data_IF_360696692431
#
_entry.id   IF_360696692431
#
_cell.length_a   1.000
_cell.length_b   1.000
_cell.length_c   1.000
_cell.angle_alpha   90.00
_cell.angle_beta   90.00
_cell.angle_gamma   90.00
#
_symmetry.space_group_name_H-M   'P 1'
#
loop_
_entity.id
_entity.type
_entity.pdbx_description
1 polymer ?
#
# COMPACT_ATOMS: atom_id res chain seq x y z
N UNK A 1 4.76 -3.06 43.40
CA UNK A 1 3.29 -2.52 42.72
C UNK A 1 3.65 -2.72 41.33
N UNK A 2 2.56 -3.21 40.28
CA UNK A 2 3.47 -3.22 38.91
C UNK A 2 3.36 -1.79 38.44
N UNK A 3 4.88 -1.95 37.84
CA UNK A 3 5.52 -0.57 36.70
C UNK A 3 4.55 -0.48 35.64
N UNK A 4 3.52 -1.08 34.77
CA UNK A 4 2.16 -0.33 34.37
C UNK A 4 1.20 -0.45 34.71
N UNK A 5 0.18 0.60 34.31
CA UNK A 5 -1.32 0.47 34.25
C UNK A 5 -1.74 0.31 33.22
N UNK A 6 -2.81 -0.35 33.13
CA UNK A 6 -3.97 0.01 32.16
C UNK A 6 -5.24 0.37 32.47
N UNK A 7 -5.31 1.71 32.18
CA UNK A 7 -6.41 1.99 32.58
C UNK A 7 -8.34 1.75 32.14
N UNK A 8 -9.03 1.99 32.50
CA UNK A 8 -10.35 1.45 32.24
C UNK A 8 -10.72 1.64 30.98
N UNK A 9 -11.00 0.47 30.29
CA UNK A 9 -11.44 0.60 28.92
C UNK A 9 -13.07 -0.32 28.77
N UNK A 10 -13.33 0.51 27.32
CA UNK A 10 -14.61 -0.36 27.09
C UNK A 10 -14.78 -1.53 27.23
N UNK A 11 -15.93 -2.21 28.18
CA UNK A 11 -16.25 -3.48 28.66
C UNK A 11 -16.84 -4.42 27.43
N UNK A 12 -17.27 -4.04 26.14
CA UNK A 12 -16.98 -4.81 25.17
C UNK A 12 -16.73 -4.17 23.55
N UNK A 13 -16.12 -5.11 22.84
CA UNK A 13 -15.55 -4.72 21.56
C UNK A 13 -17.18 -4.40 20.70
N UNK A 14 -16.54 -3.81 20.23
CA UNK A 14 -17.92 -4.13 18.68
C UNK A 14 -16.85 -5.11 17.24
N UNK A 15 -17.75 -5.92 17.31
CA UNK A 15 -17.18 -6.63 15.97
C UNK A 15 -18.03 -6.35 14.54
N UNK A 16 -17.61 -5.93 13.40
CA UNK A 16 -18.13 -5.89 12.31
C UNK A 16 -18.44 -7.25 11.69
N UNK A 17 -19.12 -8.31 12.23
CA UNK A 17 -19.92 -9.28 11.18
C UNK A 17 -19.97 -9.43 9.84
N UNK A 18 -19.16 -9.95 9.14
CA UNK A 18 -19.44 -10.60 7.78
C UNK A 18 -19.31 -11.91 7.71
N UNK A 19 -20.35 -12.17 6.33
CA UNK A 19 -20.81 -13.48 6.43
C UNK A 19 -20.16 -14.05 5.30
N UNK A 20 -19.55 -14.88 5.56
CA UNK A 20 -18.12 -15.71 4.55
C UNK A 20 -18.50 -17.21 4.55
N UNK A 21 -19.04 -18.22 3.32
CA UNK A 21 -19.32 -18.92 3.40
C UNK A 21 -20.62 -19.67 4.22
N UNK A 22 -20.87 -19.24 4.30
CA UNK A 22 -22.36 -19.31 5.14
C UNK A 22 -21.88 -19.38 7.09
N UNK A 23 -20.83 -18.88 6.99
CA UNK A 23 -20.23 -18.33 8.45
C UNK A 23 -20.44 -17.31 8.54
N UNK A 24 -20.04 -16.56 9.81
CA UNK A 24 -19.83 -15.51 10.51
C UNK A 24 -18.27 -15.04 11.16
N UNK A 25 -17.69 -14.11 10.38
CA UNK A 25 -16.36 -13.54 10.36
C UNK A 25 -16.84 -12.32 11.34
N UNK A 26 -16.25 -12.53 12.79
CA UNK A 26 -15.99 -10.93 13.19
C UNK A 26 -14.50 -10.32 13.19
N UNK A 27 -14.94 -9.47 12.70
CA UNK A 27 -13.63 -8.31 12.77
C UNK A 27 -14.42 -7.26 13.48
N UNK A 28 -12.87 -6.68 14.53
CA UNK A 28 -12.76 -5.54 15.47
C UNK A 28 -11.44 -5.37 15.67
N UNK A 29 -11.70 -4.01 16.26
CA UNK A 29 -10.27 -3.57 16.90
C UNK A 29 -10.81 -2.96 18.48
N UNK A 30 -9.66 -2.85 19.30
CA UNK A 30 -9.60 -2.68 20.59
C UNK A 30 -8.67 -1.74 20.74
N UNK A 31 -8.54 -0.42 21.23
CA UNK A 31 -7.59 0.15 21.59
C UNK A 31 -6.89 0.24 23.31
N UNK A 32 -5.64 -0.06 23.64
CA UNK A 32 -5.68 -0.19 25.22
C UNK A 32 -4.70 0.87 25.34
N UNK A 33 -4.74 1.76 26.47
CA UNK A 33 -3.70 2.52 26.66
C UNK A 33 -3.07 2.05 27.59
N UNK A 34 -1.58 2.16 27.55
CA UNK A 34 -0.32 1.39 28.72
C UNK A 34 0.46 2.55 29.04
N UNK A 35 0.33 2.78 30.84
CA UNK A 35 0.95 3.70 31.35
C UNK A 35 1.86 3.06 32.27
N UNK A 36 3.45 3.52 31.81
CA UNK A 36 4.41 3.19 32.78
C UNK A 36 4.61 4.45 34.12
N UNK A 37 3.90 3.47 35.65
CA UNK A 37 3.62 4.12 36.50
C UNK A 37 5.31 4.64 37.40
N UNK A 38 6.49 4.43 36.51
CA UNK A 38 7.73 4.34 37.48
C UNK A 38 8.08 5.60 36.99
N UNK A 39 9.57 6.19 37.84
CA UNK A 39 10.01 7.59 37.40
C UNK A 39 10.93 7.65 36.74
N UNK A 40 11.29 6.41 35.98
CA UNK A 40 12.57 5.82 34.78
C UNK A 40 11.58 5.20 33.77
N UNK A 41 12.92 5.54 32.46
CA UNK A 41 12.68 4.57 31.56
C UNK A 41 12.84 3.38 31.07
N UNK A 42 11.28 2.39 30.54
CA UNK A 42 11.08 1.02 31.06
C UNK A 42 10.73 0.42 29.72
N UNK A 43 11.44 -0.73 29.41
CA UNK A 43 10.86 -1.76 28.31
C UNK A 43 9.65 -2.25 28.82
N UNK A 44 8.31 -2.20 28.15
CA UNK A 44 7.50 -2.78 28.23
C UNK A 44 6.62 -3.91 27.05
N UNK A 45 6.78 -5.02 27.24
CA UNK A 45 5.50 -5.65 26.04
C UNK A 45 4.41 -6.03 26.65
N UNK A 46 3.49 -6.17 25.29
CA UNK A 46 2.08 -6.31 25.77
C UNK A 46 1.74 -6.97 24.89
N UNK A 47 1.30 -8.66 25.71
CA UNK A 47 0.66 -9.72 25.65
C UNK A 47 -0.94 -10.13 25.83
N UNK A 48 -1.95 -10.43 24.52
CA UNK A 48 -2.98 -11.30 24.32
C UNK A 48 -3.18 -12.41 25.47
N UNK A 49 -4.14 -12.27 26.02
CA UNK A 49 -4.55 -13.49 27.00
C UNK A 49 -6.04 -14.00 26.51
N UNK A 50 -6.37 -14.78 25.65
CA UNK A 50 -7.39 -15.15 25.65
C UNK A 50 -8.18 -15.64 26.32
N UNK A 51 -9.72 -15.39 26.88
CA UNK A 51 -10.39 -16.48 28.12
C UNK A 51 -11.47 -16.96 27.21
N UNK A 52 -11.49 -18.40 28.00
CA UNK A 52 -12.46 -19.03 28.06
C UNK A 52 -11.87 -19.95 26.55
N UNK A 53 -13.04 -19.98 25.58
CA UNK A 53 -12.95 -20.39 24.73
C UNK A 53 -12.28 -19.67 23.25
N UNK A 54 -12.32 -18.70 23.30
CA UNK A 54 -11.21 -17.60 22.75
C UNK A 54 -9.64 -17.86 22.06
N UNK A 55 -9.39 -18.37 20.91
CA UNK A 55 -8.04 -18.68 20.76
C UNK A 55 -7.11 -17.71 20.61
N UNK A 56 -5.84 -17.80 20.55
CA UNK A 56 -4.78 -16.28 20.67
C UNK A 56 -4.48 -16.50 19.22
N UNK A 57 -4.36 -17.13 18.04
CA UNK A 57 -4.32 -16.81 16.71
C UNK A 57 -6.08 -16.14 16.17
N UNK A 58 -6.99 -15.38 16.87
CA UNK A 58 -7.87 -14.73 16.20
C UNK A 58 -7.26 -13.34 16.81
N UNK A 59 -6.13 -12.90 17.83
CA UNK A 59 -6.16 -11.45 18.04
C UNK A 59 -4.58 -11.61 17.35
N UNK A 60 -4.49 -9.71 17.02
CA UNK A 60 -3.35 -9.27 16.63
C UNK A 60 -2.48 -8.31 17.06
N UNK A 61 -1.63 -7.83 17.52
CA UNK A 61 -1.02 -6.56 17.85
C UNK A 61 -0.94 -5.47 16.98
N UNK A 62 -1.01 -4.49 16.82
CA UNK A 62 -1.05 -3.71 15.67
C UNK A 62 0.87 -2.84 15.35
N UNK A 63 1.84 -3.24 14.94
CA UNK A 63 3.09 -2.48 14.68
C UNK A 63 3.65 -4.00 15.83
N UNK A 64 4.65 -3.02 16.58
CA UNK A 64 5.64 -3.21 17.72
C UNK A 64 4.78 -3.66 19.13
N UNK A 65 4.64 -4.87 19.35
CA UNK A 65 4.28 -5.23 20.94
C UNK A 65 5.14 -4.86 22.22
N UNK A 66 6.24 -4.69 22.19
CA UNK A 66 7.43 -4.10 22.54
C UNK A 66 7.50 -2.66 21.86
N UNK A 67 7.63 -1.83 23.20
CA UNK A 67 7.80 -0.21 23.03
C UNK A 67 8.87 -0.02 24.26
N UNK A 68 9.73 1.02 23.97
CA UNK A 68 10.48 1.81 25.33
C UNK A 68 9.38 3.01 25.73
N UNK A 69 9.14 2.46 27.17
CA UNK A 69 8.09 4.06 27.74
C UNK A 69 9.00 4.54 28.22
N UNK A 70 9.02 5.84 28.32
CA UNK A 70 9.89 6.69 28.99
C UNK A 70 8.98 7.04 30.63
N UNK A 71 9.56 7.68 31.38
CA UNK A 71 9.14 7.83 32.89
C UNK A 71 7.76 8.32 33.10
N UNK A 72 6.92 7.54 33.41
CA UNK A 72 5.52 8.16 33.49
C UNK A 72 5.10 8.69 31.88
N UNK A 73 5.58 7.32 31.05
CA UNK A 73 5.10 7.57 29.44
C UNK A 73 4.02 6.87 29.50
N UNK A 74 3.11 7.27 28.28
CA UNK A 74 2.03 6.13 27.58
C UNK A 74 2.21 6.00 26.34
N UNK A 75 1.78 4.67 26.03
CA UNK A 75 2.15 3.97 24.87
C UNK A 75 0.18 3.90 24.31
N UNK A 76 -0.42 3.65 23.23
CA UNK A 76 -1.53 3.24 22.76
C UNK A 76 -1.19 1.56 21.85
N UNK A 77 -1.89 0.92 21.90
CA UNK A 77 -1.99 -0.76 21.49
C UNK A 77 -2.94 -0.70 21.34
N UNK A 78 -3.47 -1.30 19.43
CA UNK A 78 -4.72 -1.23 18.83
C UNK A 78 -4.37 -3.13 18.81
N UNK A 79 -4.98 -3.60 19.59
CA UNK A 79 -5.60 -5.05 19.46
C UNK A 79 -6.52 -5.32 18.62
N UNK A 80 -6.24 -5.75 17.01
CA UNK A 80 -7.05 -6.53 15.99
C UNK A 80 -7.96 -8.41 16.73
N UNK A 81 -9.34 -8.23 16.45
CA UNK A 81 -10.04 -8.90 16.87
C UNK A 81 -10.16 -9.57 15.07
N UNK A 82 -9.97 -11.04 15.07
CA UNK A 82 -10.49 -11.47 13.91
C UNK A 82 -10.69 -12.60 13.77
N UNK A 83 -11.89 -13.39 14.07
CA UNK A 83 -12.65 -14.58 14.47
C UNK A 83 -12.69 -15.36 13.35
N UNK A 84 -12.09 -16.87 12.94
CA UNK A 84 -12.06 -17.61 11.91
C UNK A 84 -13.73 -18.29 11.78
N UNK A 85 -13.80 -18.92 10.36
CA UNK A 85 -15.37 -18.75 9.69
C UNK A 85 -16.19 -20.22 10.87
N UNK A 86 -15.23 -21.29 11.14
CA UNK A 86 -15.06 -22.15 12.29
C UNK A 86 -15.62 -21.59 13.50
N UNK A 87 -15.25 -20.01 14.23
CA UNK A 87 -15.69 -19.78 15.46
C UNK A 87 -17.11 -20.03 15.72
N UNK A 88 -17.58 -20.92 17.04
CA UNK A 88 -18.68 -20.92 17.18
C UNK A 88 -19.50 -19.38 17.97
N UNK A 89 -20.71 -19.67 17.33
CA UNK A 89 -21.59 -18.25 18.11
C UNK A 89 -21.94 -18.33 19.30
N UNK A 90 -21.37 -17.34 19.81
CA UNK A 90 -20.88 -17.31 21.86
C UNK A 90 -20.28 -15.65 22.34
N UNK A 91 -20.00 -15.75 23.21
CA UNK A 91 -19.78 -14.20 23.85
C UNK A 91 -18.70 -14.91 24.33
N UNK A 92 -17.32 -13.91 24.28
CA UNK A 92 -15.60 -14.46 24.09
C UNK A 92 -15.34 -13.11 24.96
N UNK A 93 -13.88 -13.31 25.00
CA UNK A 93 -13.46 -12.56 26.06
C UNK A 93 -12.40 -12.68 26.09
N UNK A 94 -11.41 -11.25 26.05
CA UNK A 94 -9.85 -11.20 26.12
C UNK A 94 -9.40 -10.27 27.23
N UNK A 95 -7.81 -10.78 28.04
CA UNK A 95 -7.76 -9.59 28.48
C UNK A 95 -5.93 -9.22 27.82
N UNK A 96 -5.83 -7.98 28.00
CA UNK A 96 -4.00 -7.93 27.95
C UNK A 96 -3.17 -7.81 28.83
N UNK A 97 -2.29 -7.96 29.05
CA UNK A 97 -1.13 -8.39 29.62
C UNK A 97 -0.03 -7.27 29.33
N UNK A 98 0.26 -6.77 29.86
CA UNK A 98 1.43 -5.75 29.85
C UNK A 98 2.50 -6.04 30.58
N UNK A 99 3.50 -6.72 30.37
CA UNK A 99 4.78 -7.20 31.18
C UNK A 99 6.48 -6.06 31.07
N UNK A 100 6.99 -5.75 32.28
CA UNK A 100 7.98 -5.34 31.77
C UNK A 100 9.43 -6.35 31.07
N UNK A 101 9.82 -6.07 30.35
CA UNK A 101 10.79 -6.61 29.43
C UNK A 101 11.61 -7.45 30.35
N UNK A 102 12.62 -6.45 31.50
CA UNK A 102 13.50 -7.09 32.25
C UNK A 102 13.33 -8.07 33.53
N UNK A 103 11.94 -7.99 33.92
CA UNK A 103 10.80 -8.56 34.56
C UNK A 103 9.82 -9.59 34.30
N UNK A 104 9.40 -10.14 33.62
CA UNK A 104 8.05 -10.36 32.92
C UNK A 104 7.25 -11.31 33.92
N UNK A 105 8.06 -12.17 34.78
CA UNK A 105 7.26 -13.14 35.61
C UNK A 105 6.37 -12.44 36.80
N UNK A 106 7.22 -11.36 37.57
CA UNK A 106 6.86 -10.52 38.80
C UNK A 106 6.35 -9.10 38.44
N UNK A 107 6.88 -8.52 36.90
CA UNK A 107 5.81 -6.96 37.47
C UNK A 107 4.97 -7.01 35.65
N UNK A 108 4.01 -7.27 35.96
CA UNK A 108 2.68 -7.39 35.16
C UNK A 108 1.92 -6.39 35.57
N UNK A 109 1.08 -5.97 34.46
CA UNK A 109 -0.32 -5.27 34.75
C UNK A 109 -1.60 -6.16 33.75
N UNK A 110 -2.64 -6.25 34.23
CA UNK A 110 -3.42 -6.91 33.54
C UNK A 110 -4.35 -6.04 33.02
N UNK A 111 -5.16 -6.03 32.09
CA UNK A 111 -5.98 -5.20 31.51
C UNK A 111 -7.47 -5.54 32.46
N UNK A 112 -8.76 -4.88 32.50
CA UNK A 112 -10.19 -5.07 32.76
C UNK A 112 -10.56 -6.80 31.02
N UNK A 113 -11.75 -6.95 31.56
CA UNK A 113 -12.16 -8.26 30.84
C UNK A 113 -12.64 -7.22 29.81
N UNK A 114 -12.08 -7.39 28.42
CA UNK A 114 -13.27 -7.42 27.13
C UNK A 114 -13.88 -7.89 26.87
N UNK A 115 -15.06 -8.09 27.07
CA UNK A 115 -16.21 -9.42 25.80
C UNK A 115 -16.41 -8.64 24.38
N UNK A 116 -16.19 -9.52 23.64
CA UNK A 116 -16.89 -9.53 22.15
C UNK A 116 -17.88 -10.84 21.98
N UNK A 117 -18.94 -10.38 20.77
CA UNK A 117 -19.71 -11.24 20.53
C UNK A 117 -19.11 -11.91 19.09
N UNK A 118 -19.46 -13.23 19.18
CA UNK A 118 -19.63 -14.05 17.95
C UNK A 118 -21.27 -14.06 17.59
N UNK A 119 -21.08 -13.24 16.35
CA UNK A 119 -23.38 -13.09 16.26
C UNK A 119 -23.20 -14.54 15.21
N UNK A 120 -24.65 -15.60 15.83
CA UNK A 120 -24.92 -16.58 15.33
C UNK A 120 -24.74 -16.21 13.50
N UNK A 121 -24.26 -17.34 12.76
CA UNK A 121 -24.40 -17.27 11.15
C UNK A 121 -26.08 -17.25 11.29
N UNK A 122 -26.15 -16.18 10.07
CA UNK A 122 -27.72 -15.79 9.56
C UNK A 122 -28.14 -17.28 9.70
N UNK A 123 -29.53 -17.65 10.46
CA UNK A 123 -30.03 -18.90 10.07
C UNK A 123 -29.72 -19.43 8.52
N UNK A 124 -29.07 -20.61 8.14
CA UNK A 124 -29.57 -21.14 6.66
C UNK A 124 -30.69 -20.84 5.95
N UNK A 125 -31.03 -19.87 5.47
CA UNK A 125 -32.89 -19.61 5.05
C UNK A 125 -33.45 -20.76 5.08
N UNK A 126 -34.13 -21.28 5.85
CA UNK A 126 -34.69 -22.40 5.99
C UNK A 126 -35.44 -22.53 4.71
N UNK A 127 -35.12 -23.65 3.85
CA UNK A 127 -35.82 -23.66 2.72
C UNK A 127 -37.15 -24.51 4.15
N UNK A 128 -38.05 -23.66 4.39
CA UNK A 128 -39.17 -23.96 4.53
C UNK A 128 -40.15 -24.56 3.38
N UNK A 129 -40.45 -25.73 3.55
CA UNK A 129 -41.08 -26.11 3.01
C UNK A 129 -42.90 -25.81 3.18
N UNK A 130 -43.02 -24.89 3.62
CA UNK A 130 -44.07 -24.02 3.80
C UNK A 130 -45.24 -23.94 3.03
N UNK A 131 -46.41 -24.58 3.11
CA UNK A 131 -47.53 -24.51 2.09
C UNK A 131 -48.18 -23.47 1.66
N UNK A 132 -48.15 -23.29 0.39
CA UNK A 132 -49.08 -22.49 -0.86
C UNK A 132 -49.76 -21.22 -0.70
N UNK A 133 -50.23 -20.82 0.99
CA UNK A 133 -51.12 -19.87 1.18
C UNK A 133 -50.29 -18.13 1.77
N UNK A 134 -49.28 -18.41 2.48
CA UNK A 134 -48.27 -17.56 3.23
C UNK A 134 -47.75 -16.67 2.58
N UNK A 135 -47.53 -16.87 0.98
CA UNK A 135 -47.54 -15.59 0.17
C UNK A 135 -48.58 -14.49 0.12
N UNK A 136 -49.73 -14.78 0.68
CA UNK A 136 -50.89 -13.80 0.15
C UNK A 136 -50.77 -12.32 0.93
N UNK A 137 -49.92 -12.19 2.24
CA UNK A 137 -49.69 -11.37 3.28
C UNK A 137 -48.87 -10.36 3.45
N UNK A 138 -47.72 -10.29 3.18
CA UNK A 138 -46.17 -9.25 3.37
C UNK A 138 -46.16 -8.34 2.17
N UNK A 139 -46.83 -8.49 0.90
CA UNK A 139 -47.14 -7.45 -0.44
C UNK A 139 -47.16 -6.26 0.07
N UNK A 140 -47.76 -5.66 1.21
CA UNK A 140 -48.28 -4.36 1.53
C UNK A 140 -47.73 -3.13 0.89
N UNK A 141 -47.05 -2.90 0.10
CA UNK A 141 -46.34 -1.91 -0.02
C UNK A 141 -45.66 -1.78 -1.49
N UNK A 142 -45.17 -2.99 -1.98
CA UNK A 142 -44.43 -3.14 -3.08
C UNK A 142 -45.32 -3.69 -4.00
N UNK A 143 -46.33 -4.99 -3.50
CA UNK A 143 -46.47 -5.65 -4.44
C UNK A 143 -48.20 -5.03 -4.74
N UNK A 144 -48.50 -3.79 -4.81
CA UNK A 144 -49.69 -3.09 -5.13
C UNK A 144 -49.18 -2.75 -6.57
N UNK A 145 -47.94 -2.58 -6.90
CA UNK A 145 -47.29 -2.30 -8.22
C UNK A 145 -47.12 -3.63 -9.18
N UNK A 146 -46.40 -4.56 -7.78
CA UNK A 146 -45.99 -6.15 -8.74
C UNK A 146 -47.33 -6.61 -8.77
N UNK A 147 -48.35 -6.46 -7.84
CA UNK A 147 -49.43 -7.46 -8.00
C UNK A 147 -50.78 -6.98 -9.15
N UNK A 148 -50.30 -5.49 -9.01
CA UNK A 148 -51.28 -5.02 -10.92
C UNK A 148 -50.63 -5.82 -11.64
N UNK A 149 -49.08 -6.13 -11.98
CA UNK A 149 -48.70 -6.27 -13.34
C UNK A 149 -48.79 -7.59 -13.34
N UNK A 150 -48.60 -8.71 -12.31
CA UNK A 150 -48.79 -10.04 -11.92
C UNK A 150 -50.27 -10.94 -11.93
N UNK A 151 -51.07 -9.95 -11.97
CA UNK A 151 -52.87 -10.53 -12.06
C UNK A 151 -53.23 -10.08 -13.38
N UNK A 152 -52.62 -9.02 -13.83
CA UNK A 152 -52.77 -8.69 -15.57
C UNK A 152 -51.67 -9.80 -15.89
N UNK A 153 -50.75 -10.37 -16.13
CA UNK A 153 -50.32 -11.66 -16.66
C UNK A 153 -50.62 -13.09 -16.34
N UNK A 154 -51.04 -13.21 -15.34
CA UNK A 154 -51.66 -14.59 -15.24
C UNK A 154 -52.92 -15.32 -15.74
N UNK A 155 -53.46 -14.27 -16.59
CA UNK A 155 -55.05 -14.27 -17.42
C UNK A 155 -54.79 -13.84 -18.67
N UNK A 156 -53.62 -13.77 -19.55
CA UNK A 156 -53.38 -13.82 -20.55
C UNK A 156 -52.15 -15.05 -21.49
N UNK A 157 -52.76 -16.12 -21.90
CA UNK A 157 -51.69 -17.12 -21.46
C UNK A 157 -50.73 -17.01 -22.87
N UNK A 158 -49.61 -17.48 -22.80
CA UNK A 158 -49.31 -18.36 -24.30
C UNK A 158 -47.17 -17.95 -24.60
N UNK A 159 -46.48 -18.64 -24.04
CA UNK A 159 -45.13 -18.64 -24.53
C UNK A 159 -44.20 -17.16 -23.75
N UNK A 160 -43.87 -17.91 -22.10
CA UNK A 160 -42.45 -17.00 -21.85
C UNK A 160 -40.86 -17.35 -22.54
N UNK A 161 -40.77 -16.19 -22.51
CA UNK A 161 -39.06 -16.48 -23.22
C UNK A 161 -38.41 -16.56 -21.99
N UNK A 162 -37.45 -17.40 -22.23
CA UNK A 162 -36.14 -18.10 -21.12
C UNK A 162 -34.83 -16.44 -20.83
N UNK A 163 -34.60 -16.14 -19.94
CA UNK A 163 -33.64 -15.28 -19.29
C UNK A 163 -32.45 -15.27 -19.88
N UNK A 164 -31.88 -14.79 -21.21
CA UNK A 164 -30.70 -15.06 -21.48
C UNK A 164 -29.50 -15.32 -20.57
N UNK A 165 -28.04 -15.66 -20.20
CA UNK A 165 -27.09 -15.34 -19.55
C UNK A 165 -26.48 -14.32 -19.92
N UNK A 166 -26.09 -13.25 -18.74
CA UNK A 166 -25.55 -12.35 -19.56
C UNK A 166 -24.37 -11.74 -17.87
N UNK A 167 -24.30 -12.59 -17.43
CA UNK A 167 -23.08 -12.64 -16.97
C UNK A 167 -21.42 -12.73 -17.24
N UNK A 168 -20.85 -12.07 -16.54
CA UNK A 168 -19.61 -11.72 -17.26
C UNK A 168 -19.32 -10.80 -18.36
N UNK A 169 -20.65 -10.01 -18.46
CA UNK A 169 -21.16 -9.34 -20.05
C UNK A 169 -20.22 -7.42 -19.42
N UNK A 170 -19.71 -6.79 -20.09
CA UNK A 170 -19.82 -5.35 -19.73
C UNK A 170 -21.51 -5.24 -19.85
N UNK A 171 -21.96 -4.39 -18.72
CA UNK A 171 -23.43 -3.82 -18.69
C UNK A 171 -24.23 -3.37 -19.25
N UNK A 172 -23.83 -2.24 -20.54
CA UNK A 172 -24.34 -1.99 -21.86
C UNK A 172 -24.64 -3.23 -22.80
N UNK A 173 -23.43 -4.26 -22.58
CA UNK A 173 -23.78 -5.39 -23.67
C UNK A 173 -25.27 -6.31 -23.01
N UNK A 174 -25.15 -6.08 -21.87
CA UNK A 174 -26.15 -7.15 -20.57
C UNK A 174 -27.13 -6.07 -21.13
N UNK A 175 -27.59 -5.47 -21.08
CA UNK A 175 -28.63 -5.02 -21.38
C UNK A 175 -29.37 -4.84 -22.56
N UNK A 176 -28.48 -4.52 -23.79
CA UNK A 176 -28.94 -4.71 -25.01
C UNK A 176 -29.21 -5.93 -25.45
N UNK A 177 -28.67 -7.29 -24.33
CA UNK A 177 -29.00 -8.78 -24.96
C UNK A 177 -30.10 -9.16 -24.37
N UNK A 178 -30.81 -8.32 -23.22
CA UNK A 178 -32.01 -8.49 -22.55
C UNK A 178 -32.88 -7.92 -23.19
N UNK A 179 -32.89 -6.27 -23.62
CA UNK A 179 -33.58 -5.70 -24.57
C UNK A 179 -33.80 -6.96 -26.00
N UNK A 180 -33.06 -7.26 -26.57
CA UNK A 180 -33.59 -8.21 -27.36
C UNK A 180 -34.00 -9.55 -27.45
N UNK A 181 -33.58 -10.27 -26.34
CA UNK A 181 -34.95 -10.81 -25.90
C UNK A 181 -36.27 -10.36 -25.25
N UNK A 182 -36.74 -9.05 -25.45
CA UNK A 182 -37.45 -8.14 -25.11
C UNK A 182 -37.74 -8.36 -23.54
N UNK A 183 -36.94 -8.46 -22.41
CA UNK A 183 -36.76 -7.79 -21.14
C UNK A 183 -36.18 -6.62 -21.03
N UNK A 184 -37.02 -6.24 -19.77
CA UNK A 184 -36.46 -4.69 -19.21
C UNK A 184 -35.53 -5.19 -17.90
N UNK A 185 -34.43 -4.33 -17.91
CA UNK A 185 -33.25 -4.13 -16.80
C UNK A 185 -32.92 -3.17 -16.21
N UNK A 186 -32.79 -3.44 -14.78
CA UNK A 186 -32.31 -2.53 -14.26
C UNK A 186 -30.86 -2.72 -13.39
N UNK A 187 -29.83 -1.84 -12.82
CA UNK A 187 -28.80 -2.03 -12.59
C UNK A 187 -28.59 -1.88 -10.55
N UNK A 188 -27.98 -2.54 -10.49
CA UNK A 188 -27.74 -2.27 -8.86
C UNK A 188 -25.67 -2.66 -8.95
N UNK A 189 -25.28 -1.90 -7.86
CA UNK A 189 -24.02 -1.63 -7.38
C UNK A 189 -23.58 -3.01 -6.76
N UNK A 190 -22.60 -3.83 -6.89
CA UNK A 190 -21.91 -5.01 -6.62
C UNK A 190 -20.78 -4.15 -6.01
N UNK A 191 -20.26 -3.68 -4.83
CA UNK A 191 -19.03 -3.52 -4.44
C UNK A 191 -18.12 -4.14 -3.48
N UNK A 192 -18.85 -5.33 -3.49
CA UNK A 192 -17.68 -6.68 -3.01
C UNK A 192 -17.44 -7.71 -4.10
N UNK A 193 -17.59 -7.68 -5.15
CA UNK A 193 -17.02 -8.08 -6.61
C UNK A 193 -15.87 -7.97 -6.50
N UNK A 194 -15.08 -9.17 -7.66
CA UNK A 194 -13.70 -9.10 -7.73
C UNK A 194 -13.67 -9.00 -9.08
N UNK A 195 -14.74 -8.65 -9.92
CA UNK A 195 -14.90 -8.45 -11.60
C UNK A 195 -14.54 -7.13 -11.60
N UNK A 196 -14.22 -6.75 -13.07
CA UNK A 196 -13.66 -5.73 -13.75
C UNK A 196 -14.85 -4.60 -13.71
N UNK A 197 -14.31 -3.49 -13.39
CA UNK A 197 -15.41 -2.53 -12.65
C UNK A 197 -16.44 -2.19 -14.24
N UNK A 198 -17.98 -2.47 -13.80
CA UNK A 198 -19.04 -2.25 -15.10
C UNK A 198 -19.21 -3.71 -15.55
N UNK A 199 -18.64 -4.46 -15.12
CA UNK A 199 -19.12 -6.28 -15.48
C UNK A 199 -20.54 -6.47 -14.55
N UNK A 200 -21.24 -7.50 -15.14
CA UNK A 200 -22.00 -7.90 -14.53
C UNK A 200 -21.74 -9.61 -14.02
N UNK A 201 -21.84 -8.74 -12.42
CA UNK A 201 -21.36 -9.74 -11.68
C UNK A 201 -22.55 -11.04 -11.31
N UNK A 202 -23.96 -10.27 -11.47
CA UNK A 202 -24.95 -11.16 -11.18
C UNK A 202 -26.46 -10.67 -11.77
N UNK A 203 -27.10 -12.02 -11.96
CA UNK A 203 -28.18 -11.59 -12.67
C UNK A 203 -29.70 -12.08 -11.69
N UNK A 204 -30.47 -11.49 -11.74
CA UNK A 204 -31.73 -11.72 -11.12
C UNK A 204 -32.95 -11.63 -11.60
N UNK A 205 -34.15 -12.56 -12.49
CA UNK A 205 -33.62 -14.41 -12.17
C UNK A 205 -32.57 -14.57 -13.24
N UNK A 206 -32.14 -15.85 -12.55
CA UNK A 206 -31.11 -16.73 -12.80
C UNK A 206 -31.53 -17.35 -14.73
N UNK A 207 -30.35 -17.11 -15.10
CA UNK A 207 -30.26 -17.58 -16.81
C UNK A 207 -31.16 -18.76 -16.79
N UNK A 208 -32.17 -19.08 -17.88
CA UNK A 208 -32.68 -20.07 -18.30
C UNK A 208 -34.15 -20.04 -17.29
N UNK A 209 -34.72 -18.89 -16.51
CA UNK A 209 -35.76 -18.51 -15.84
C UNK A 209 -36.73 -18.02 -16.37
N UNK A 210 -38.15 -18.94 -17.21
CA UNK A 210 -39.04 -18.08 -18.09
C UNK A 210 -39.59 -16.87 -17.71
N UNK A 211 -39.94 -15.93 -18.51
CA UNK A 211 -40.32 -14.61 -17.98
C UNK A 211 -41.20 -14.46 -19.14
N UNK A 212 -42.42 -13.47 -18.71
CA UNK A 212 -43.24 -12.93 -19.60
C UNK A 212 -42.46 -11.29 -20.69
N UNK A 213 -42.34 -11.73 -21.95
CA UNK A 213 -42.24 -10.21 -22.66
C UNK A 213 -42.63 -9.00 -21.82
N UNK A 214 -41.36 -8.08 -21.68
CA UNK A 214 -41.24 -6.79 -20.69
C UNK A 214 -40.84 -7.16 -19.49
N UNK A 215 -40.83 -8.50 -18.94
CA UNK A 215 -40.47 -9.34 -17.60
C UNK A 215 -39.20 -8.21 -17.28
N UNK A 216 -38.62 -8.14 -15.87
CA UNK A 216 -37.46 -7.33 -15.04
C UNK A 216 -36.29 -7.65 -14.41
N UNK A 217 -35.29 -7.92 -15.40
CA UNK A 217 -34.07 -8.62 -14.53
C UNK A 217 -33.12 -7.62 -14.36
N UNK A 218 -32.70 -7.53 -12.99
CA UNK A 218 -31.56 -6.78 -11.72
C UNK A 218 -30.23 -6.90 -12.36
N UNK A 219 -29.45 -6.52 -12.72
CA UNK A 219 -28.24 -6.79 -12.90
C UNK A 219 -27.37 -6.14 -11.74
N UNK A 220 -26.52 -7.19 -11.19
CA UNK A 220 -25.56 -6.72 -10.08
C UNK A 220 -24.64 -6.27 -10.90
N UNK A 221 -24.06 -5.16 -10.69
CA UNK A 221 -23.06 -4.40 -11.24
C UNK A 221 -21.37 -4.50 -10.81
N UNK A 222 -20.47 -4.79 -11.13
CA UNK A 222 -19.29 -4.74 -10.02
C UNK A 222 -18.35 -3.10 -10.43
N UNK A 223 -18.54 -2.61 -8.71
CA UNK A 223 -18.61 -1.19 -8.82
C UNK A 223 -16.74 -0.60 -9.00
N UNK A 224 -16.03 -1.83 -8.40
CA UNK A 224 -14.97 -1.52 -8.20
C UNK A 224 -14.09 -0.69 -7.47
N UNK A 225 -13.10 -0.49 -7.44
CA UNK A 225 -12.01 0.45 -6.06
C UNK A 225 -11.98 1.48 -6.91
N UNK A 226 -11.94 2.62 -6.80
CA UNK A 226 -10.83 3.45 -6.75
C UNK A 226 -9.21 3.51 -6.90
N UNK A 227 -8.66 4.18 -8.00
CA UNK A 227 -7.33 3.89 -7.83
C UNK A 227 -6.99 5.58 -7.51
N UNK A 228 -5.93 5.99 -6.77
CA UNK A 228 -5.68 7.05 -6.36
C UNK A 228 -4.38 7.04 -7.40
N UNK A 229 -4.19 8.63 -7.42
CA UNK A 229 -2.19 8.96 -7.94
C UNK A 229 -1.33 8.93 -6.94
N UNK A 230 -0.43 7.77 -7.51
CA UNK A 230 0.77 7.87 -6.80
C UNK A 230 1.95 8.54 -7.73
N UNK A 231 1.67 8.97 -8.83
CA UNK A 231 3.02 9.11 -9.25
C UNK A 231 3.27 10.80 -8.70
N UNK A 232 5.01 10.47 -9.02
CA UNK A 232 5.54 11.49 -8.15
C UNK A 232 6.29 11.19 -6.73
N UNK A 233 5.44 10.16 -6.35
CA UNK A 233 5.78 9.64 -4.82
C UNK A 233 7.35 8.58 -4.69
N UNK A 234 7.94 8.53 -4.02
CA UNK A 234 8.79 6.90 -3.30
C UNK A 234 7.83 6.03 -3.24
N UNK A 235 8.67 4.71 -4.05
CA UNK A 235 7.90 3.57 -4.77
C UNK A 235 7.66 3.20 -3.13
N UNK A 236 8.20 2.97 -2.18
CA UNK A 236 7.54 2.47 -0.59
C UNK A 236 6.60 3.44 -0.41
N UNK A 237 6.48 4.55 -0.17
CA UNK A 237 5.15 5.26 0.28
C UNK A 237 3.72 5.02 -0.70
N UNK A 238 4.63 5.03 -2.42
CA UNK A 238 3.05 4.50 -2.96
C UNK A 238 2.49 3.23 -2.53
N UNK A 239 3.66 1.95 -2.49
CA UNK A 239 3.19 1.00 -2.50
C UNK A 239 2.03 1.01 -1.34
N UNK A 240 2.81 1.00 0.02
CA UNK A 240 1.69 1.26 1.02
C UNK A 240 0.15 1.98 0.88
N UNK A 241 0.25 2.91 0.35
CA UNK A 241 -0.93 3.86 0.21
C UNK A 241 -2.03 2.64 -0.68
N UNK A 242 -1.32 2.13 -1.77
CA UNK A 242 -2.30 1.40 -2.77
C UNK A 242 -2.56 0.29 -2.11
N UNK A 243 -1.21 -0.62 -1.47
CA UNK A 243 -1.34 -2.09 -0.77
C UNK A 243 -2.55 -1.96 0.29
N UNK A 244 -2.23 -1.05 1.34
CA UNK A 244 -2.93 -1.45 2.80
C UNK A 244 -4.13 -0.12 2.61
N UNK A 245 -4.08 0.91 1.90
CA UNK A 245 -5.28 1.36 1.77
C UNK A 245 -6.69 0.93 0.80
N UNK A 246 -6.06 0.09 -0.13
CA UNK A 246 -7.15 0.18 -1.14
C UNK A 246 -6.95 -1.57 -1.30
N UNK A 247 -5.85 -2.08 -0.82
CA UNK A 247 -5.71 -3.58 -1.03
C UNK A 247 -6.03 -4.03 -2.60
N UNK A 248 -5.14 -3.47 -3.09
CA UNK A 248 -4.44 -3.81 -4.60
C UNK A 248 -2.80 -4.62 -4.05
N UNK A 249 -2.41 -5.16 -5.43
CA UNK A 249 -1.77 -6.00 -5.61
C UNK A 249 -0.43 -4.84 -6.67
N UNK A 250 0.62 -4.83 -6.49
CA UNK A 250 1.34 -3.99 -6.98
C UNK A 250 2.35 -4.54 -8.13
N UNK A 251 2.67 -4.00 -8.88
CA UNK A 251 3.44 -4.36 -9.81
C UNK A 251 4.31 -3.40 -10.01
N UNK A 252 6.12 -3.96 -9.62
CA UNK A 252 6.98 -2.97 -10.09
C UNK A 252 7.48 -3.48 -11.41
N UNK A 253 7.60 -2.10 -12.10
CA UNK A 253 8.66 -2.14 -13.27
C UNK A 253 9.33 -1.07 -13.17
N UNK A 254 11.00 -1.43 -14.18
CA UNK A 254 11.89 -0.43 -14.26
C UNK A 254 11.35 0.47 -15.11
N UNK A 255 11.19 1.79 -15.28
CA UNK A 255 11.35 2.82 -16.20
C UNK A 255 13.00 3.25 -16.94
N UNK A 256 12.67 3.78 -18.24
CA UNK A 256 13.75 4.66 -18.06
C UNK A 256 14.56 5.52 -17.64
N UNK A 257 15.82 5.88 -17.13
CA UNK A 257 16.58 6.61 -16.26
C UNK A 257 16.25 7.88 -16.31
N UNK A 258 15.80 8.94 -15.52
CA UNK A 258 15.44 9.83 -15.25
C UNK A 258 15.69 11.12 -14.82
N UNK A 259 16.06 12.46 -15.02
CA UNK A 259 15.63 13.47 -14.25
C UNK A 259 15.37 13.63 -12.57
N UNK A 260 14.38 12.36 -12.08
CA UNK A 260 14.11 12.32 -10.78
C UNK A 260 14.54 11.62 -10.22
N UNK A 261 14.41 12.22 -8.60
CA UNK A 261 15.22 10.92 -7.69
C UNK A 261 15.11 9.33 -7.88
N UNK A 262 16.47 8.47 -7.86
CA UNK A 262 15.48 7.29 -7.67
C UNK A 262 14.75 6.89 -7.05
N UNK A 263 14.14 5.50 -7.23
CA UNK A 263 12.81 5.18 -6.63
C UNK A 263 12.11 5.57 -6.88
N UNK A 264 11.43 6.98 -7.16
CA UNK A 264 10.56 7.51 -7.67
C UNK A 264 9.70 7.27 -8.74
N UNK A 265 8.02 7.15 -8.39
CA UNK A 265 7.20 6.09 -9.21
C UNK A 265 7.19 7.57 -10.40
N UNK A 266 7.37 7.26 -11.57
CA UNK A 266 7.21 8.25 -12.78
C UNK A 266 5.91 7.87 -13.70
N UNK A 267 5.36 6.64 -13.66
CA UNK A 267 4.03 6.06 -14.14
C UNK A 267 3.13 5.29 -13.20
N UNK A 268 1.76 4.96 -13.66
CA UNK A 268 1.28 4.34 -13.01
C UNK A 268 0.14 3.57 -13.96
N UNK A 269 -0.44 2.50 -13.87
CA UNK A 269 -1.32 1.99 -14.55
C UNK A 269 -2.70 1.17 -14.04
N UNK A 270 -3.62 1.04 -13.94
CA UNK A 270 -4.25 2.24 -14.17
C UNK A 270 -4.07 3.50 -13.70
N UNK A 271 -4.34 4.43 -14.37
CA UNK A 271 -3.96 6.21 -14.12
C UNK A 271 -5.64 6.77 -13.45
N UNK A 272 -5.75 7.57 -12.40
CA UNK A 272 -7.11 8.03 -11.78
C UNK A 272 -7.67 8.73 -13.26
N UNK A 273 -8.82 9.16 -13.48
CA UNK A 273 -9.92 8.62 -12.21
C UNK A 273 -10.13 7.20 -12.54
N UNK A 274 -9.50 6.30 -13.19
CA UNK A 274 -9.95 4.55 -13.20
C UNK A 274 -10.13 3.87 -11.99
N UNK A 275 -11.10 3.04 -12.16
CA UNK A 275 -11.27 2.27 -11.34
C UNK A 275 -10.57 0.74 -11.16
N UNK A 276 -10.66 -0.36 -10.40
CA UNK A 276 -9.72 -1.54 -10.32
C UNK A 276 -10.35 -2.58 -9.80
N UNK A 277 -10.77 -3.82 -10.44
CA UNK A 277 -11.00 -4.96 -9.43
C UNK A 277 -10.66 -5.00 -7.64
N UNK A 278 -11.15 -5.42 -7.37
CA UNK A 278 -10.74 -5.62 -5.92
C UNK A 278 -9.70 -6.39 -5.44
N UNK A 279 -8.83 -6.00 -5.03
CA UNK A 279 -7.67 -7.05 -5.37
C UNK A 279 -6.87 -7.22 -6.29
N UNK A 280 -6.73 -6.38 -7.35
CA UNK A 280 -6.10 -6.08 -8.86
C UNK A 280 -4.94 -5.41 -8.83
N UNK A 281 -4.18 -5.55 -9.64
CA UNK A 281 -3.02 -5.15 -9.83
C UNK A 281 -2.84 -3.72 -10.36
N UNK A 282 -2.16 -2.68 -9.71
CA UNK A 282 -1.54 -1.73 -10.26
C UNK A 282 0.02 -1.45 -10.87
N UNK A 283 0.21 -1.32 -11.91
CA UNK A 283 1.31 -1.60 -12.45
C UNK A 283 2.25 -0.07 -11.94
N UNK A 284 3.19 -0.10 -11.30
CA UNK A 284 4.21 1.59 -10.96
C UNK A 284 5.14 0.75 -11.92
N UNK A 285 5.85 2.16 -12.67
CA UNK A 285 7.09 2.21 -13.06
C UNK A 285 7.49 3.49 -12.43
N UNK A 286 8.73 2.94 -11.95
CA UNK A 286 10.09 3.91 -10.95
C UNK A 286 11.16 3.74 -12.28
N UNK A 287 11.62 5.51 -11.51
CA UNK A 287 13.22 5.90 -11.96
C UNK A 287 14.13 5.05 -11.26
N UNK A 288 14.63 4.07 -12.34
CA UNK A 288 15.86 3.54 -11.47
C UNK A 288 17.35 4.31 -11.42
N UNK A 289 16.98 5.30 -11.99
CA UNK A 289 18.34 6.59 -11.90
C UNK A 289 19.32 5.92 -12.48
N UNK A 290 20.65 6.59 -12.50
CA UNK A 290 21.81 6.28 -12.82
C UNK A 290 22.96 5.78 -11.86
N UNK A 291 23.57 4.76 -12.33
CA UNK A 291 24.94 4.13 -11.52
C UNK A 291 25.74 4.92 -11.55
N UNK A 292 26.27 5.54 -10.51
CA UNK A 292 27.88 5.69 -10.63
C UNK A 292 28.33 5.25 -11.33
N UNK A 293 29.52 5.46 -12.06
CA UNK A 293 30.23 4.30 -12.64
C UNK A 293 31.78 4.17 -11.47
N UNK A 294 32.04 2.64 -11.69
CA UNK A 294 33.78 2.83 -11.15
C UNK A 294 34.72 3.53 -11.74
N UNK A 295 35.40 4.10 -10.62
CA UNK A 295 36.46 4.54 -11.14
C UNK A 295 37.93 4.00 -10.64
N UNK A 296 38.56 3.61 -11.20
CA UNK A 296 40.37 2.91 -10.85
C UNK A 296 40.71 4.28 -9.68
N UNK A 297 41.47 4.87 -8.87
CA UNK A 297 41.67 5.83 -7.99
C UNK A 297 42.92 5.25 -7.54
N UNK A 298 44.01 6.11 -7.84
CA UNK A 298 43.99 7.49 -8.53
C UNK A 298 44.31 7.51 -9.93
N UNK A 299 43.99 8.27 -10.59
CA UNK A 299 43.56 8.74 -12.02
C UNK A 299 43.59 10.41 -12.64
N UNK A 300 43.46 10.51 -13.73
CA UNK A 300 43.69 11.14 -14.28
C UNK A 300 41.82 12.17 -13.97
N UNK A 301 42.21 13.34 -13.74
CA UNK A 301 40.66 14.60 -14.00
C UNK A 301 40.25 14.09 -15.48
N UNK A 302 40.61 14.59 -16.25
CA UNK A 302 40.25 13.61 -17.60
C UNK A 302 39.94 12.40 -17.92
N UNK A 303 40.09 11.46 -17.51
CA UNK A 303 39.30 10.27 -17.52
C UNK A 303 38.42 10.02 -16.26
N UNK A 304 38.58 10.69 -15.21
CA UNK A 304 37.17 10.29 -14.39
C UNK A 304 36.17 11.26 -15.18
N UNK A 305 36.08 12.18 -15.77
CA UNK A 305 35.39 13.29 -16.05
C UNK A 305 35.09 12.39 -17.22
N UNK A 306 35.26 12.06 -18.29
CA UNK A 306 34.77 11.31 -19.32
C UNK A 306 34.14 9.98 -19.14
N UNK A 307 34.45 9.35 -17.89
CA UNK A 307 33.81 8.23 -17.87
C UNK A 307 32.42 8.61 -16.91
N UNK A 308 32.64 9.49 -15.97
CA UNK A 308 30.96 10.33 -15.54
C UNK A 308 30.05 11.11 -16.56
N UNK A 309 30.43 11.95 -17.47
CA UNK A 309 30.03 12.33 -18.58
C UNK A 309 29.56 11.71 -19.22
N UNK A 310 30.06 10.41 -19.73
CA UNK A 310 29.30 9.13 -20.65
C UNK A 310 28.37 8.09 -19.88
N UNK A 311 28.46 8.38 -18.82
CA UNK A 311 27.22 7.96 -17.71
C UNK A 311 26.21 9.12 -17.54
N UNK A 312 26.12 10.13 -18.57
CA UNK A 312 24.95 11.01 -18.27
C UNK A 312 25.10 11.90 -16.68
N UNK A 313 26.13 12.36 -16.07
CA UNK A 313 26.52 12.97 -15.00
C UNK A 313 27.50 13.89 -15.29
N UNK A 314 26.73 14.70 -14.30
CA UNK A 314 27.88 16.11 -14.09
C UNK A 314 28.90 15.67 -13.11
N UNK A 315 29.50 16.50 -13.04
CA UNK A 315 31.35 16.63 -12.33
C UNK A 315 31.71 17.80 -11.78
N UNK A 316 31.54 17.88 -10.25
CA UNK A 316 32.16 19.22 -9.15
C UNK A 316 33.42 18.21 -9.27
N UNK A 317 34.52 18.95 -9.34
CA UNK A 317 35.79 19.09 -9.19
C UNK A 317 36.49 20.18 -8.11
N UNK A 318 36.75 19.45 -6.84
CA UNK A 318 37.52 20.04 -5.92
C UNK A 318 38.99 20.35 -5.45
N UNK A 319 39.94 21.04 -5.32
CA UNK A 319 40.82 20.50 -4.86
C UNK A 319 41.32 20.39 -3.37
N UNK A 320 42.26 19.42 -3.10
CA UNK A 320 42.77 18.96 -1.58
C UNK A 320 44.29 18.97 -2.05
N UNK A 321 45.12 20.23 -1.18
CA UNK A 321 46.36 20.13 -0.51
C UNK A 321 47.07 18.57 -0.07
N UNK A 322 47.72 18.26 -0.81
CA UNK A 322 48.92 16.85 -0.33
C UNK A 322 50.52 16.90 -0.44
N UNK A 323 51.05 17.15 0.55
CA UNK A 323 52.45 17.08 0.17
C UNK A 323 53.12 16.34 -1.45
N UNK A 324 52.58 14.94 -1.27
CA UNK A 324 53.14 14.06 -2.35
C UNK A 324 52.18 13.61 -2.80
N UNK A 325 53.12 13.14 -3.97
CA UNK A 325 51.87 12.24 -5.38
C UNK A 325 51.60 13.40 -6.39
N UNK A 326 51.41 12.82 -7.75
CA UNK A 326 51.38 13.73 -8.98
C UNK A 326 50.21 14.70 -8.69
N UNK A 327 50.43 16.29 -8.84
CA UNK A 327 49.25 16.65 -9.09
C UNK A 327 48.55 16.41 -10.22
N UNK A 328 46.96 17.15 -10.39
CA UNK A 328 45.68 16.65 -10.93
C UNK A 328 45.46 15.73 -11.44
N UNK A 329 45.42 14.49 -10.19
CA UNK A 329 45.30 13.13 -10.03
C UNK A 329 43.76 13.36 -9.11
N UNK A 330 42.80 12.73 -9.30
CA UNK A 330 41.37 12.36 -8.84
C UNK A 330 42.06 11.39 -7.58
N UNK A 331 41.73 11.76 -6.74
CA UNK A 331 42.05 11.32 -5.21
C UNK A 331 40.71 10.55 -4.52
N UNK A 332 39.83 11.08 -4.38
CA UNK A 332 38.64 10.77 -4.36
C UNK A 332 37.48 11.37 -4.73
N UNK A 333 36.29 10.38 -4.93
CA UNK A 333 34.61 10.41 -5.19
C UNK A 333 33.70 10.70 -4.32
N UNK A 334 32.91 11.73 -4.13
CA UNK A 334 32.25 11.90 -2.76
C UNK A 334 30.98 10.97 -3.19
N UNK A 335 30.88 10.27 -3.96
CA UNK A 335 29.52 9.49 -4.55
C UNK A 335 30.38 7.98 -4.45
N UNK A 336 29.86 7.24 -3.81
CA UNK A 336 30.26 6.03 -3.89
C UNK A 336 30.17 4.91 -5.08
N UNK A 337 30.75 4.03 -5.69
CA UNK A 337 30.16 3.83 -7.26
C UNK A 337 28.93 2.97 -7.10
N UNK A 338 28.62 2.96 -7.81
CA UNK A 338 27.23 1.86 -7.91
C UNK A 338 25.74 2.21 -6.92
N UNK A 339 26.05 3.47 -6.81
CA UNK A 339 24.85 4.24 -5.85
C UNK A 339 24.18 4.76 -6.75
N UNK A 340 23.08 4.41 -7.00
CA UNK A 340 21.73 5.30 -8.11
C UNK A 340 22.17 6.98 -7.90
N UNK A 341 21.53 7.76 -8.80
CA UNK A 341 21.70 9.20 -8.57
C UNK A 341 20.70 9.82 -9.73
N UNK A 342 20.15 10.33 -9.78
CA UNK A 342 19.23 11.25 -10.96
C UNK A 342 19.96 11.20 -11.83
N UNK A 343 19.28 11.64 -13.63
CA UNK A 343 20.13 11.61 -14.80
C UNK A 343 20.37 12.89 -14.63
N UNK A 344 22.01 13.35 -15.21
CA UNK A 344 22.33 14.99 -14.99
C UNK A 344 22.74 14.94 -13.42
N UNK A 345 22.42 14.56 -12.41
CA UNK A 345 23.57 14.61 -10.96
C UNK A 345 25.07 15.08 -11.38
N UNK A 346 25.48 15.60 -10.69
CA UNK A 346 26.61 16.32 -10.30
C UNK A 346 27.13 15.46 -8.74
N UNK A 347 28.47 14.86 -9.61
CA UNK A 347 29.30 14.05 -8.95
C UNK A 347 30.45 14.78 -8.29
N UNK A 348 30.79 14.34 -6.83
CA UNK A 348 32.00 15.18 -6.42
C UNK A 348 33.14 14.51 -6.37
N UNK A 349 34.07 15.27 -7.41
CA UNK A 349 35.56 14.82 -7.18
C UNK A 349 36.68 15.30 -6.63
N UNK A 350 37.50 15.03 -5.78
CA UNK A 350 38.55 15.44 -4.99
C UNK A 350 39.82 15.66 -5.87
N UNK A 351 40.51 16.47 -6.43
CA UNK A 351 42.04 16.17 -7.01
C UNK A 351 42.73 16.73 -6.20
N UNK A 352 44.15 16.46 -6.40
CA UNK A 352 45.23 16.63 -5.43
C UNK A 352 45.70 18.37 -6.03
N UNK A 353 45.96 18.68 -5.35
CA UNK A 353 46.62 20.30 -5.25
C UNK A 353 48.10 19.89 -5.14
N UNK A 354 49.37 20.50 -5.37
CA UNK A 354 50.60 20.41 -5.07
C UNK A 354 50.28 21.54 -4.40
N UNK A 355 51.00 21.61 -3.01
CA UNK A 355 51.54 22.78 -1.93
C UNK A 355 53.33 22.75 -2.00
N UNK A 356 53.64 23.20 -3.18
CA UNK A 356 55.26 22.98 -3.12
C UNK A 356 55.75 24.30 -2.34
N UNK A 357 55.33 25.10 -1.89
CA UNK A 357 55.91 26.36 -1.03
C UNK A 357 55.19 26.94 -0.02
N UNK A 358 54.10 26.19 0.44
CA UNK A 358 53.62 26.28 1.59
C UNK A 358 52.46 27.17 1.49
N UNK A 359 52.08 27.73 0.30
CA UNK A 359 50.58 27.95 -0.18
C UNK A 359 50.09 27.11 -1.09
N UNK A 360 48.88 26.85 -0.74
CA UNK A 360 47.79 26.25 -0.89
C UNK A 360 47.13 26.71 -2.22
N UNK A 361 47.47 26.39 -3.29
CA UNK A 361 46.38 26.82 -4.24
C UNK A 361 45.26 26.11 -4.74
N UNK A 362 44.22 26.34 -3.99
CA UNK A 362 42.86 25.80 -3.73
C UNK A 362 42.61 26.18 -5.39
N UNK A 363 42.76 24.96 -6.12
CA UNK A 363 41.36 25.33 -7.13
C UNK A 363 39.89 25.65 -6.91
N UNK A 364 39.45 26.70 -7.37
CA UNK A 364 37.87 27.26 -7.24
C UNK A 364 37.16 26.20 -8.01
N UNK A 365 36.09 25.54 -7.58
CA UNK A 365 35.54 24.53 -7.65
C UNK A 365 35.20 25.23 -9.02
N UNK A 366 35.00 23.84 -10.13
CA UNK A 366 35.28 23.47 -11.39
C UNK A 366 33.71 22.50 -11.62
N UNK A 367 32.70 23.13 -12.35
CA UNK A 367 31.42 22.84 -12.54
C UNK A 367 31.24 22.05 -13.82
N UNK A 368 30.99 21.33 -14.36
CA UNK A 368 31.19 20.42 -15.56
C UNK A 368 29.61 19.79 -15.66
N UNK A 369 28.56 20.08 -16.98
CA UNK A 369 27.59 19.63 -17.03
C UNK A 369 28.13 18.20 -18.06
N UNK A 370 27.00 17.24 -17.90
CA UNK A 370 27.36 16.14 -18.47
C UNK A 370 27.33 16.66 -20.27
N UNK A 371 26.59 17.66 -20.68
CA UNK A 371 26.53 17.85 -22.26
C UNK A 371 27.98 18.93 -22.49
N UNK A 372 28.89 19.28 -21.48
CA UNK A 372 30.03 19.92 -21.52
C UNK A 372 31.29 19.20 -22.25
N UNK A 373 31.88 20.04 -23.47
CA UNK A 373 32.79 19.30 -23.71
C UNK A 373 33.71 19.28 -22.91
N UNK A 374 34.47 19.18 -21.95
CA UNK A 374 35.24 19.66 -21.32
C UNK A 374 37.19 18.96 -21.84
N UNK A 375 37.42 19.83 -22.37
CA UNK A 375 38.89 20.27 -23.34
C UNK A 375 39.80 20.83 -22.56
N UNK A 376 40.64 19.72 -21.75
CA UNK A 376 41.56 20.88 -21.17
C UNK A 376 42.59 21.57 -21.91
N UNK A 377 42.40 23.30 -21.50
CA UNK A 377 43.13 24.25 -22.26
C UNK A 377 44.51 23.86 -21.27
N UNK A 378 45.47 23.35 -22.12
CA UNK A 378 47.06 23.21 -21.33
C UNK A 378 46.54 24.94 -20.38
N UNK A 379 47.64 24.50 -19.53
CA UNK A 379 47.65 25.82 -18.56
C UNK A 379 49.16 26.35 -19.52
N UNK A 380 49.66 27.29 -19.69
CA UNK A 380 50.51 27.93 -20.70
C UNK A 380 51.59 27.18 -19.65
N UNK A 381 52.41 26.74 -20.16
CA UNK A 381 53.75 26.43 -19.86
C UNK A 381 54.33 27.01 -19.25
N UNK A 382 54.28 26.64 -17.52
CA UNK A 382 55.69 27.82 -16.74
C UNK A 382 56.47 27.86 -17.26
N UNK A 383 56.74 28.89 -18.09
CA UNK A 383 58.42 29.56 -18.63
C UNK A 383 59.27 29.76 -17.09
N UNK A 384 60.45 29.19 -16.70
CA UNK A 384 60.53 28.98 -15.87
C UNK A 384 61.75 30.48 -14.95
N UNK A 385 61.25 31.56 -14.57
CA UNK A 385 62.67 32.50 -14.50
C UNK A 385 63.63 31.81 -14.75
N UNK A 386 64.46 32.48 -15.44
CA UNK A 386 65.89 32.80 -15.83
C UNK A 386 66.52 32.64 -14.32
N UNK A 387 67.90 31.91 -13.92
CA UNK A 387 68.62 31.68 -12.85
C UNK A 387 68.84 33.08 -12.49
N UNK A 388 69.27 33.52 -11.01
CA UNK A 388 69.88 35.04 -10.64
C UNK A 388 71.44 34.95 -11.50
N UNK A 389 71.73 36.07 -12.09
CA UNK A 389 73.08 36.00 -12.24
C UNK A 389 73.59 36.22 -11.08
N UNK A 390 74.54 35.29 -10.98
CA UNK A 390 75.74 35.59 -9.67
C UNK A 390 76.21 37.18 -9.72
N UNK A 391 76.87 37.67 -8.93
CA UNK A 391 77.62 38.61 -8.95
C UNK A 391 78.99 38.61 -9.38
#
# INVERSE_FOLDING_TARGET
>A
MPSFEIPDIPPKAALKTETQNNQSVGTGAVTFTVTNKTGQGLAGRVTIEPQGEAKAEWFSVDGESERQFTANGTHTFTVRIKTPPEAKAGAYSLKVRAVAVNDPDNDFAESPVVAFDIAAPPPPAEKKKLPWWIFAAIGGGVAVVAGVVVAVVLFTGGGGTAVPNVVGLPAEQAEQQLADAKFTSVRTDDPASDQAPGIVAGQDPAEGTELDEGGLVTLKVAQGVDVVSVVGQPFASAESALRIGHGFQIQRVAGPAGGKPPETVVGQDPMPPARAARGGTVKLTVDPGVRVPAITIPTTQQNAVNTLQAAGLGVLINGRCESVGLPDQVIAIGTPPGTPVAKGATIDLTIRALSPIGRCLVIAPIFIQPADRFVLRQAPAYQGAPPPRQP
#
